data_IF_006892457848
#
_entry.id   IF_006892457848
#
_cell.length_a   1.000
_cell.length_b   1.000
_cell.length_c   1.000
_cell.angle_alpha   90.00
_cell.angle_beta   90.00
_cell.angle_gamma   90.00
#
_symmetry.space_group_name_H-M   'P 1'
#
loop_
_entity.id
_entity.type
_entity.pdbx_description
1 polymer ?
#
# COMPACT_ATOMS: atom_id res chain seq x y z
N UNK A 1 -31.02 -25.60 15.75
CA UNK A 1 -30.20 -25.49 14.44
C UNK A 1 -30.33 -24.30 13.37
N UNK A 2 -31.61 -24.06 13.46
CA UNK A 2 -31.77 -22.99 12.18
C UNK A 2 -31.12 -21.79 12.12
N UNK A 3 -30.83 -21.31 12.83
CA UNK A 3 -30.12 -19.64 13.27
C UNK A 3 -28.64 -20.08 12.88
N UNK A 4 -28.02 -21.06 13.26
CA UNK A 4 -26.53 -20.85 12.48
C UNK A 4 -26.61 -20.84 11.10
N UNK A 5 -27.42 -22.12 10.69
CA UNK A 5 -27.45 -21.94 9.12
C UNK A 5 -28.10 -20.71 8.36
N UNK A 6 -28.66 -20.04 9.15
CA UNK A 6 -29.17 -18.78 8.44
C UNK A 6 -27.89 -17.88 8.56
N UNK A 7 -26.93 -17.72 9.32
CA UNK A 7 -25.94 -16.74 9.30
C UNK A 7 -25.00 -17.46 8.25
N UNK A 8 -24.18 -18.46 8.09
CA UNK A 8 -23.88 -18.37 7.44
C UNK A 8 -23.81 -18.55 6.49
N UNK A 9 -24.92 -19.06 5.48
CA UNK A 9 -25.65 -18.31 4.30
C UNK A 9 -25.68 -16.74 3.95
N UNK A 10 -26.49 -16.23 5.38
CA UNK A 10 -26.42 -14.56 5.06
C UNK A 10 -24.70 -14.08 4.96
N UNK A 11 -23.44 -14.73 5.92
CA UNK A 11 -21.95 -14.23 5.68
C UNK A 11 -21.53 -14.32 4.43
N UNK A 12 -21.99 -15.83 3.89
CA UNK A 12 -21.47 -15.76 2.24
C UNK A 12 -22.34 -15.12 1.21
N UNK A 13 -23.19 -14.93 0.75
CA UNK A 13 -24.05 -13.95 0.17
C UNK A 13 -23.62 -12.61 0.12
N UNK A 14 -23.72 -12.30 1.64
CA UNK A 14 -23.44 -10.95 2.03
C UNK A 14 -21.65 -10.81 1.65
N UNK A 15 -20.86 -11.58 1.57
CA UNK A 15 -19.34 -11.58 1.20
C UNK A 15 -19.09 -11.92 -0.38
N UNK A 16 -20.29 -12.37 -0.68
CA UNK A 16 -20.45 -12.33 -2.56
C UNK A 16 -20.93 -11.23 -3.21
N UNK A 17 -21.99 -10.71 -2.36
CA UNK A 17 -22.47 -9.24 -2.97
C UNK A 17 -21.42 -7.94 -2.30
N UNK A 18 -20.93 -8.00 -1.15
CA UNK A 18 -19.51 -6.83 -0.85
C UNK A 18 -18.20 -7.07 -2.00
N UNK A 19 -17.93 -7.78 -2.37
CA UNK A 19 -16.83 -8.14 -3.44
C UNK A 19 -17.02 -7.49 -4.84
N UNK A 20 -18.55 -8.25 -5.12
CA UNK A 20 -19.27 -7.76 -6.80
C UNK A 20 -19.18 -6.40 -6.45
N UNK A 21 -19.79 -5.26 -5.58
CA UNK A 21 -20.10 -4.67 -5.30
C UNK A 21 -18.69 -3.22 -5.41
N UNK A 22 -17.66 -4.22 -4.75
CA UNK A 22 -16.28 -3.34 -4.44
C UNK A 22 -15.68 -3.48 -5.72
N UNK A 23 -16.26 -4.38 -6.68
CA UNK A 23 -15.50 -4.57 -7.97
C UNK A 23 -16.18 -3.95 -9.10
N UNK A 24 -17.63 -4.09 -9.04
CA UNK A 24 -18.05 -3.28 -9.89
C UNK A 24 -17.89 -1.45 -10.12
N UNK A 25 -18.36 -1.21 -8.77
CA UNK A 25 -18.65 -0.11 -8.81
C UNK A 25 -17.27 0.91 -9.42
N UNK A 26 -16.22 1.13 -9.08
CA UNK A 26 -15.18 1.34 -10.15
C UNK A 26 -14.79 0.95 -10.95
N UNK A 27 -15.29 -0.31 -11.81
CA UNK A 27 -15.22 -0.92 -12.82
C UNK A 27 -16.08 0.34 -13.82
N UNK A 28 -17.64 0.26 -13.28
CA UNK A 28 -18.59 1.33 -14.05
C UNK A 28 -18.08 3.06 -14.06
N UNK A 29 -17.94 3.67 -13.09
CA UNK A 29 -16.96 4.49 -12.75
C UNK A 29 -15.91 4.82 -13.90
N UNK A 30 -14.84 3.76 -13.88
CA UNK A 30 -13.81 3.80 -15.13
C UNK A 30 -14.41 4.26 -16.60
N UNK A 31 -15.56 3.15 -16.69
CA UNK A 31 -16.23 3.15 -17.98
C UNK A 31 -17.36 4.90 -18.31
N UNK A 32 -17.49 5.03 -17.34
CA UNK A 32 -18.56 6.13 -17.58
C UNK A 32 -17.43 7.26 -17.69
N UNK A 33 -16.34 7.35 -17.30
CA UNK A 33 -15.35 8.18 -17.61
C UNK A 33 -14.87 8.44 -19.22
N UNK A 34 -14.72 7.17 -19.69
CA UNK A 34 -14.56 6.80 -20.83
C UNK A 34 -15.13 7.41 -21.68
N UNK A 35 -16.87 6.85 -21.60
CA UNK A 35 -17.84 7.47 -22.18
C UNK A 35 -18.03 8.99 -22.51
N UNK A 36 -18.11 9.84 -21.73
CA UNK A 36 -18.40 11.15 -21.06
C UNK A 36 -16.79 11.57 -21.54
N UNK A 37 -15.62 11.17 -22.65
CA UNK A 37 -14.69 12.06 -22.07
C UNK A 37 -14.21 11.23 -24.07
N UNK A 38 -14.64 11.27 -25.13
CA UNK A 38 -14.74 10.97 -26.34
C UNK A 38 -12.69 11.23 -27.18
N UNK A 39 -12.75 12.11 -26.17
CA UNK A 39 -11.25 12.60 -26.69
C UNK A 39 -9.76 11.95 -26.09
N UNK A 40 -10.07 11.58 -24.87
CA UNK A 40 -9.25 10.22 -24.46
C UNK A 40 -8.59 9.17 -24.77
N UNK A 41 -9.77 8.68 -25.83
CA UNK A 41 -9.63 7.20 -26.64
C UNK A 41 -8.27 7.47 -27.48
N UNK A 42 -7.97 9.02 -27.87
CA UNK A 42 -6.63 9.10 -28.81
C UNK A 42 -5.37 8.47 -28.52
N UNK A 43 -5.11 8.63 -27.03
CA UNK A 43 -3.63 8.89 -26.64
C UNK A 43 -3.58 7.42 -25.49
N UNK A 44 -4.16 6.45 -25.96
CA UNK A 44 -4.44 5.58 -25.34
C UNK A 44 -3.47 4.42 -24.72
N UNK A 45 -2.44 4.49 -23.83
CA UNK A 45 -1.77 3.49 -23.49
C UNK A 45 -1.65 3.08 -21.93
N UNK A 46 -1.03 1.96 -21.46
CA UNK A 46 -1.25 1.27 -20.33
C UNK A 46 -0.49 2.38 -19.55
N UNK A 47 0.58 2.81 -20.02
CA UNK A 47 1.62 3.42 -19.15
C UNK A 47 1.04 4.85 -18.81
N UNK A 48 0.19 5.41 -19.74
CA UNK A 48 -0.76 6.69 -18.85
C UNK A 48 -1.58 6.54 -18.10
N UNK A 49 -2.18 5.42 -18.29
CA UNK A 49 -3.70 4.77 -16.63
C UNK A 49 -2.59 4.47 -15.59
N UNK A 50 -1.62 4.04 -15.33
CA UNK A 50 -0.75 3.62 -14.68
C UNK A 50 -0.19 5.02 -13.73
N UNK A 51 0.01 5.99 -14.58
CA UNK A 51 0.62 7.08 -14.07
C UNK A 51 -0.34 8.04 -13.54
N UNK A 52 -2.03 7.93 -13.98
CA UNK A 52 -2.68 8.77 -13.66
C UNK A 52 -3.57 8.56 -12.50
N UNK A 53 -3.46 6.98 -12.24
CA UNK A 53 -3.24 6.68 -11.23
C UNK A 53 -2.71 6.71 -10.21
N UNK A 54 -1.52 7.08 -10.27
CA UNK A 54 -0.53 6.76 -9.18
C UNK A 54 -0.44 8.52 -8.68
N UNK A 55 -0.79 9.41 -9.89
CA UNK A 55 -0.95 10.91 -9.58
C UNK A 55 -2.00 11.00 -8.40
N UNK A 56 -3.55 10.41 -8.67
CA UNK A 56 -4.54 10.51 -7.79
C UNK A 56 -4.87 9.43 -6.72
N UNK A 57 -3.57 8.70 -6.51
CA UNK A 57 -3.26 7.36 -5.66
C UNK A 57 -4.49 7.68 -4.17
N UNK A 58 -4.13 9.09 -3.51
CA UNK A 58 -4.35 9.59 -2.39
C UNK A 58 -6.03 9.36 -2.05
N UNK A 59 -6.55 9.94 -3.49
CA UNK A 59 -7.88 10.35 -3.87
C UNK A 59 -8.79 8.65 -3.69
N UNK A 60 -7.96 8.50 -4.57
CA UNK A 60 -8.51 6.84 -4.66
C UNK A 60 -8.31 6.00 -3.74
N UNK A 61 -7.38 5.96 -3.02
CA UNK A 61 -7.27 5.31 -1.62
C UNK A 61 -8.61 5.59 -0.58
N UNK A 62 -9.21 6.99 -0.33
CA UNK A 62 -9.92 7.42 0.21
C UNK A 62 -11.83 6.87 -0.08
N UNK A 63 -11.67 7.38 -1.76
CA UNK A 63 -12.78 6.55 -2.23
C UNK A 63 -13.27 5.17 -2.30
N UNK A 64 -11.98 4.43 -1.88
CA UNK A 64 -12.31 3.11 -1.84
C UNK A 64 -12.63 3.25 -0.08
N UNK A 65 -11.87 3.26 0.74
CA UNK A 65 -12.59 3.43 1.87
C UNK A 65 -12.97 3.73 2.43
N UNK A 66 -14.02 4.87 1.40
CA UNK A 66 -15.43 5.12 2.25
C UNK A 66 -16.19 3.98 1.79
N UNK A 67 -16.14 3.61 0.12
CA UNK A 67 -16.62 2.58 -0.66
C UNK A 67 -17.22 1.27 0.50
N UNK A 68 -15.73 1.08 1.14
CA UNK A 68 -15.96 0.00 1.60
C UNK A 68 -16.34 -0.22 2.98
N UNK A 69 -15.94 1.68 3.69
CA UNK A 69 -16.88 1.56 5.17
C UNK A 69 -18.36 1.54 5.03
N UNK A 70 -18.66 1.77 3.94
CA UNK A 70 -20.33 1.86 4.19
C UNK A 70 -20.85 0.50 3.00
N UNK A 71 -20.32 -0.16 2.28
CA UNK A 71 -20.46 -1.70 2.52
C UNK A 71 -19.73 -2.62 3.49
N UNK A 72 -19.07 -2.37 4.33
CA UNK A 72 -18.94 -3.41 5.58
C UNK A 72 -20.00 -2.62 6.61
N UNK A 73 -20.20 -1.61 7.03
CA UNK A 73 -21.67 -0.89 7.68
C UNK A 73 -22.90 -1.87 6.89
N UNK A 74 -23.52 -1.85 5.97
CA UNK A 74 -24.35 -2.61 5.35
C UNK A 74 -24.08 -4.22 6.00
N UNK A 75 -23.34 -4.56 5.47
CA UNK A 75 -22.71 -6.20 5.87
C UNK A 75 -22.83 -6.39 7.13
N UNK A 76 -22.89 -5.59 8.06
CA UNK A 76 -22.60 -5.54 9.59
C UNK A 76 -24.23 -5.37 9.91
N UNK A 77 -25.03 -4.80 9.05
CA UNK A 77 -26.23 -4.98 9.97
C UNK A 77 -27.46 -5.09 9.14
N UNK A 78 -26.74 -6.34 8.07
CA UNK A 78 -27.32 -7.66 7.94
C UNK A 78 -27.34 -9.12 8.25
N UNK A 79 -25.83 -8.94 8.86
CA UNK A 79 -25.68 -10.17 10.18
C UNK A 79 -26.42 -10.05 11.34
N UNK A 80 -26.71 -8.51 11.83
CA UNK A 80 -26.67 -8.47 13.70
C UNK A 80 -28.31 -8.79 12.97
N UNK A 81 -28.89 -8.44 12.10
CA UNK A 81 -30.44 -8.73 11.95
C UNK A 81 -30.84 -10.36 12.34
N UNK A 82 -30.48 -11.03 12.05
CA UNK A 82 -29.89 -12.64 11.91
C UNK A 82 -29.44 -12.99 13.36
N UNK A 83 -28.59 -12.26 13.78
CA UNK A 83 -28.15 -12.72 15.35
C UNK A 83 -28.61 -11.86 16.35
N UNK A 84 -29.64 -11.03 16.18
CA UNK A 84 -30.53 -10.74 16.91
C UNK A 84 -31.45 -11.77 17.00
N UNK A 85 -31.51 -12.67 16.24
CA UNK A 85 -32.90 -14.00 16.63
C UNK A 85 -32.29 -15.14 17.54
N UNK A 86 -30.85 -15.19 17.60
CA UNK A 86 -30.02 -16.36 18.37
C UNK A 86 -30.27 -15.76 19.42
N UNK A 87 -29.91 -17.02 20.43
CA UNK A 87 -29.76 -17.08 21.97
C UNK A 87 -28.89 -16.44 22.60
N UNK A 88 -29.38 -15.56 23.40
CA UNK A 88 -28.20 -14.64 23.74
C UNK A 88 -26.79 -15.07 24.75
N UNK A 89 -26.73 -15.83 24.93
CA UNK A 89 -25.17 -16.23 25.13
C UNK A 89 -24.60 -16.63 23.86
N UNK A 90 -24.87 -16.81 22.62
CA UNK A 90 -24.07 -17.24 21.65
C UNK A 90 -24.41 -16.00 20.57
N UNK A 91 -24.39 -14.71 21.64
CA UNK A 91 -24.74 -13.48 20.28
C UNK A 91 -23.60 -13.14 19.97
N UNK A 92 -23.11 -13.28 21.39
CA UNK A 92 -21.31 -12.26 21.97
C UNK A 92 -20.18 -13.38 20.42
N UNK A 93 -20.57 -14.35 20.83
CA UNK A 93 -19.56 -15.20 19.58
C UNK A 93 -20.03 -15.05 18.34
N UNK A 94 -21.63 -14.66 17.29
CA UNK A 94 -21.42 -14.61 16.53
C UNK A 94 -20.79 -12.91 16.08
N UNK A 95 -21.06 -12.24 16.84
CA UNK A 95 -20.64 -10.52 16.78
C UNK A 95 -19.32 -10.73 16.50
N UNK A 96 -18.58 -11.27 17.50
CA UNK A 96 -16.84 -11.30 17.56
C UNK A 96 -16.77 -11.89 16.25
N UNK A 97 -17.08 -13.14 15.89
CA UNK A 97 -16.79 -13.96 14.87
C UNK A 97 -16.90 -12.62 13.37
N UNK A 98 -17.82 -11.97 13.28
CA UNK A 98 -18.30 -10.97 12.41
C UNK A 98 -17.40 -9.53 12.37
N UNK A 99 -16.86 -8.97 13.08
CA UNK A 99 -16.17 -8.15 13.29
C UNK A 99 -14.64 -9.01 12.87
N UNK A 100 -14.42 -9.88 13.57
CA UNK A 100 -12.72 -10.82 13.00
C UNK A 100 -12.77 -10.55 11.31
N UNK A 101 -13.78 -11.41 10.82
CA UNK A 101 -14.11 -11.34 9.54
C UNK A 101 -14.26 -10.63 8.61
N UNK A 102 -14.67 -8.92 8.97
CA UNK A 102 -14.85 -7.74 8.32
C UNK A 102 -13.11 -7.61 8.71
N UNK A 103 -12.99 -7.56 9.64
CA UNK A 103 -11.09 -7.26 9.74
C UNK A 103 -10.29 -7.97 8.44
N UNK A 104 -10.74 -9.03 9.17
CA UNK A 104 -9.85 -9.91 7.63
C UNK A 104 -9.90 -9.17 5.87
N UNK A 105 -11.21 -9.42 6.12
CA UNK A 105 -12.09 -8.69 4.54
C UNK A 105 -11.20 -6.96 4.07
N UNK A 106 -11.27 -6.51 5.32
CA UNK A 106 -11.09 -4.83 4.79
C UNK A 106 -9.48 -4.72 4.88
N UNK A 107 -8.61 -5.28 6.01
CA UNK A 107 -7.50 -5.64 5.53
C UNK A 107 -6.53 -6.40 4.59
N UNK A 108 -6.97 -7.59 4.10
CA UNK A 108 -7.17 -8.06 2.74
C UNK A 108 -7.29 -6.97 1.40
N UNK A 109 -7.99 -6.63 1.45
CA UNK A 109 -8.65 -5.79 0.34
C UNK A 109 -7.45 -4.48 0.14
N UNK A 110 -7.20 -3.91 1.15
CA UNK A 110 -6.08 -2.74 1.64
C UNK A 110 -5.04 -3.46 1.13
N UNK A 111 -4.08 -4.53 1.29
CA UNK A 111 -3.24 -4.93 0.87
C UNK A 111 -3.36 -5.45 -0.83
N UNK A 112 -4.42 -5.54 -1.19
CA UNK A 112 -4.97 -5.70 -2.49
C UNK A 112 -4.15 -4.31 -3.48
N UNK A 113 -5.26 -3.73 -2.84
CA UNK A 113 -5.05 -2.25 -3.65
C UNK A 113 -3.85 -1.60 -3.26
N UNK A 114 -3.28 -1.22 -2.40
CA UNK A 114 -1.97 -0.94 -2.23
C UNK A 114 -0.76 -1.78 -3.16
N UNK A 115 -1.22 -3.04 -3.31
CA UNK A 115 0.01 -3.64 -4.11
C UNK A 115 -0.61 -3.70 -5.59
N UNK A 116 -1.36 -3.39 -5.76
CA UNK A 116 -1.85 -2.79 -7.53
C UNK A 116 -1.37 -1.39 -7.83
N UNK A 117 -1.60 -0.33 -6.47
CA UNK A 117 -1.53 0.79 -6.91
C UNK A 117 0.38 1.18 -6.72
N UNK A 118 0.85 0.54 -6.36
CA UNK A 118 2.65 0.72 -5.83
C UNK A 118 3.35 0.11 -7.31
N UNK A 119 4.25 1.29 -7.58
CA UNK A 119 4.56 1.37 -8.87
C UNK A 119 6.02 0.10 -8.89
N UNK A 120 5.68 -0.44 -9.82
CA UNK A 120 6.98 -1.34 -10.37
C UNK A 120 8.91 -0.73 -10.08
N UNK A 121 9.29 -1.16 -9.25
CA UNK A 121 10.34 -0.91 -9.06
C UNK A 121 11.54 -1.39 -9.87
N UNK A 122 12.55 -0.95 -10.56
CA UNK A 122 13.32 -1.62 -11.94
C UNK A 122 14.61 -0.95 -11.44
N UNK A 123 15.73 -1.09 -12.29
CA UNK A 123 17.18 -0.80 -12.75
C UNK A 123 18.10 -0.49 -11.55
N UNK A 124 17.70 -1.40 -10.24
CA UNK A 124 18.42 -1.41 -9.03
C UNK A 124 19.67 -1.32 -8.91
N UNK A 125 20.48 -1.51 -9.81
CA UNK A 125 22.27 -1.49 -9.55
C UNK A 125 22.47 -0.46 -10.42
N UNK A 126 21.60 0.54 -11.32
CA UNK A 126 22.15 1.73 -11.79
C UNK A 126 21.85 2.85 -11.00
N UNK A 127 20.50 2.81 -9.95
CA UNK A 127 20.22 3.61 -8.99
C UNK A 127 20.93 3.73 -7.61
N UNK A 128 20.79 2.49 -7.57
CA UNK A 128 22.02 1.81 -6.39
C UNK A 128 23.66 3.17 -6.37
N UNK A 129 23.89 2.60 -7.97
CA UNK A 129 25.27 3.31 -7.83
C UNK A 129 25.24 4.83 -7.92
N UNK A 130 24.13 5.33 -8.59
CA UNK A 130 23.46 6.51 -8.68
C UNK A 130 23.42 7.52 -7.33
N UNK A 131 22.69 7.10 -6.63
CA UNK A 131 22.45 7.49 -5.18
C UNK A 131 23.18 6.74 -4.09
N UNK A 132 24.26 6.00 -3.96
CA UNK A 132 25.58 6.11 -3.43
C UNK A 132 25.36 5.01 -2.47
N UNK A 133 24.28 4.25 -3.05
CA UNK A 133 24.14 3.07 -2.00
C UNK A 133 25.22 1.83 -2.33
N UNK A 134 24.88 0.53 -2.11
CA UNK A 134 25.82 -0.50 -1.73
C UNK A 134 26.58 -0.75 -0.77
N UNK A 135 27.57 -1.80 -0.96
CA UNK A 135 28.42 -2.20 0.80
C UNK A 135 28.48 -1.35 1.55
N UNK A 136 28.18 -1.23 3.18
CA UNK A 136 28.18 -0.47 4.11
C UNK A 136 28.41 -1.30 5.38
N UNK A 137 29.47 -1.24 6.12
CA UNK A 137 30.09 -1.61 6.93
C UNK A 137 29.20 -0.33 8.57
N UNK A 138 28.58 -1.29 9.20
CA UNK A 138 28.31 -0.37 10.26
C UNK A 138 28.11 -0.62 11.94
N UNK A 139 29.01 -0.73 12.75
CA UNK A 139 29.46 -1.65 14.09
C UNK A 139 29.70 -2.85 14.13
N UNK A 140 30.55 -3.21 13.17
CA UNK A 140 31.14 -4.58 12.26
C UNK A 140 30.61 -5.59 11.60
N UNK A 141 29.07 -5.24 11.01
CA UNK A 141 28.58 -5.59 10.04
C UNK A 141 28.35 -5.13 8.82
N UNK A 142 28.19 -6.15 7.58
CA UNK A 142 28.13 -5.44 6.69
C UNK A 142 26.52 -5.33 6.22
N UNK A 143 26.35 -4.13 5.24
CA UNK A 143 25.07 -3.86 5.23
C UNK A 143 24.69 -3.78 3.43
N UNK A 144 24.27 -4.65 2.79
CA UNK A 144 23.89 -4.01 1.41
C UNK A 144 22.54 -3.08 1.08
N UNK A 145 23.08 -1.86 1.00
CA UNK A 145 21.86 -0.95 0.88
C UNK A 145 21.61 -0.93 -0.93
N UNK A 146 20.26 -1.51 -1.03
CA UNK A 146 19.71 -2.00 -2.94
C UNK A 146 18.64 -0.22 -2.92
N UNK A 147 19.03 0.69 -4.05
CA UNK A 147 18.03 1.39 -4.32
C UNK A 147 17.73 0.73 -6.14
N UNK A 148 16.17 1.14 -5.64
CA UNK A 148 15.58 1.00 -7.03
C UNK A 148 14.60 2.20 -7.43
N UNK A 149 14.03 2.32 -9.05
CA UNK A 149 13.62 3.51 -9.43
C UNK A 149 12.28 2.93 -9.82
N UNK A 150 11.38 3.72 -9.65
CA UNK A 150 9.73 3.59 -9.96
C UNK A 150 9.80 3.93 -11.74
N UNK A 151 10.57 4.84 -11.97
CA UNK A 151 10.91 5.74 -13.46
C UNK A 151 10.43 7.24 -13.15
N UNK A 152 10.47 8.11 -14.09
CA UNK A 152 10.33 9.94 -13.74
C UNK A 152 9.18 9.82 -14.41
N UNK A 153 8.27 10.68 -14.35
CA UNK A 153 7.15 11.48 -14.32
C UNK A 153 7.66 12.68 -15.14
N UNK A 154 6.58 13.35 -15.87
CA UNK A 154 6.78 14.70 -16.69
C UNK A 154 7.33 15.74 -15.49
N UNK A 155 6.91 15.85 -14.49
CA UNK A 155 7.36 16.89 -13.63
C UNK A 155 8.82 16.51 -12.85
N UNK A 156 9.44 15.32 -13.49
CA UNK A 156 11.03 15.13 -12.86
C UNK A 156 10.74 14.49 -11.48
N UNK A 157 9.74 14.23 -11.13
CA UNK A 157 9.68 13.35 -9.89
C UNK A 157 9.82 11.67 -9.77
N UNK A 158 10.54 11.29 -8.94
CA UNK A 158 10.54 9.91 -8.93
C UNK A 158 10.52 9.02 -8.34
N UNK A 159 9.85 7.71 -8.00
CA UNK A 159 9.44 7.14 -6.43
C UNK A 159 11.02 6.28 -6.20
N UNK A 160 11.89 5.91 -4.96
CA UNK A 160 12.82 5.15 -4.83
C UNK A 160 12.42 4.21 -3.86
N UNK A 161 12.69 3.11 -4.22
CA UNK A 161 12.26 1.93 -3.33
C UNK A 161 13.99 1.74 -2.38
N UNK A 162 14.12 1.73 -1.09
CA UNK A 162 15.28 1.52 -0.71
C UNK A 162 15.20 0.62 -0.13
N UNK A 163 16.25 -0.54 0.04
CA UNK A 163 15.97 -1.92 0.73
C UNK A 163 17.54 -1.92 1.73
N UNK A 164 17.25 -2.26 2.73
CA UNK A 164 18.93 -2.97 3.51
C UNK A 164 18.51 -4.39 3.24
N UNK A 165 19.57 -5.46 3.05
CA UNK A 165 19.99 -6.40 3.47
C UNK A 165 20.90 -6.53 4.51
N UNK A 166 21.11 -7.80 5.32
CA UNK A 166 22.21 -7.98 6.27
C UNK A 166 23.38 -9.04 5.36
N UNK A 167 24.37 -9.19 5.79
CA UNK A 167 25.14 -10.04 5.82
C UNK A 167 24.92 -11.35 4.70
N UNK A 168 23.64 -11.99 5.25
CA UNK A 168 22.97 -13.00 4.70
C UNK A 168 22.30 -12.75 4.10
N UNK A 169 21.91 -11.85 3.12
CA UNK A 169 20.97 -11.17 2.01
C UNK A 169 19.14 -11.12 2.70
N UNK A 170 19.47 -11.52 3.74
CA UNK A 170 17.99 -10.79 4.32
C UNK A 170 17.64 -9.81 4.80
N UNK A 171 16.41 -9.21 4.59
CA UNK A 171 15.49 -8.19 4.42
C UNK A 171 15.73 -7.38 5.78
N UNK A 172 16.26 -6.28 6.47
CA UNK A 172 16.40 -5.92 7.14
C UNK A 172 15.33 -4.65 7.54
N UNK A 173 15.14 -4.20 6.64
CA UNK A 173 14.27 -2.25 6.28
C UNK A 173 14.09 -2.23 5.10
N UNK A 174 13.36 -1.27 4.78
CA UNK A 174 12.40 -1.04 3.44
C UNK A 174 11.91 0.31 3.75
N UNK A 175 12.46 1.48 2.95
CA UNK A 175 12.02 2.24 3.00
C UNK A 175 11.35 2.93 1.35
N UNK A 176 10.45 3.94 1.41
CA UNK A 176 10.16 4.63 -0.08
C UNK A 176 10.62 6.06 0.06
N UNK A 177 10.74 6.97 -0.67
CA UNK A 177 10.74 8.30 -1.31
C UNK A 177 10.61 8.85 -2.66
N UNK A 178 10.41 9.70 -2.79
CA UNK A 178 10.10 10.83 -3.83
C UNK A 178 11.61 11.44 -4.10
N UNK A 179 12.32 11.11 -5.41
CA UNK A 179 13.40 12.31 -6.04
C UNK A 179 12.71 13.29 -6.87
N UNK A 180 13.48 14.27 -6.97
CA UNK A 180 13.12 15.33 -8.15
C UNK A 180 14.62 15.40 -8.48
N UNK A 181 14.54 14.83 -10.04
CA UNK A 181 15.67 14.65 -11.05
C UNK A 181 16.18 16.71 -10.90
N UNK A 182 17.43 16.99 -11.28
CA UNK A 182 17.88 18.55 -10.92
C UNK A 182 17.46 19.40 -9.98
N UNK A 183 17.24 18.61 -9.00
CA UNK A 183 16.59 19.88 -7.53
C UNK A 183 18.25 20.18 -7.11
N UNK A 184 18.02 21.50 -6.37
CA UNK A 184 19.15 21.89 -5.57
C UNK A 184 19.79 21.18 -4.14
N UNK A 185 19.10 19.53 -4.24
CA UNK A 185 18.94 19.45 -3.18
C UNK A 185 19.96 17.64 -3.30
N UNK A 186 21.01 17.91 -2.46
CA UNK A 186 21.31 16.17 -2.30
C UNK A 186 20.61 15.25 -2.84
N UNK A 187 21.25 14.37 -3.73
CA UNK A 187 20.06 13.59 -3.89
C UNK A 187 20.65 12.25 -3.82
N UNK A 188 21.87 12.25 -3.21
CA UNK A 188 22.91 10.84 -2.80
C UNK A 188 22.98 10.93 -1.32
N UNK A 189 22.67 9.31 -0.73
CA UNK A 189 22.73 8.71 0.63
C UNK A 189 23.82 9.71 1.26
N UNK A 190 23.76 10.60 2.36
CA UNK A 190 24.68 10.83 2.60
C UNK A 190 25.00 10.19 4.30
N UNK A 191 26.22 9.87 4.44
CA UNK A 191 26.58 8.10 5.53
C UNK A 191 27.14 9.20 6.37
N UNK A 192 26.30 8.39 7.99
CA UNK A 192 27.61 8.63 9.31
C UNK A 192 27.82 7.55 9.94
N UNK A 193 28.19 7.51 10.78
CA UNK A 193 28.68 6.29 11.76
C UNK A 193 27.85 5.26 12.16
N UNK A 194 26.19 5.78 12.99
CA UNK A 194 24.96 5.49 13.08
C UNK A 194 24.08 5.06 12.31
N UNK A 195 23.97 6.15 11.27
CA UNK A 195 22.84 6.41 10.48
C UNK A 195 23.07 6.66 8.84
N UNK A 196 21.91 7.00 8.23
CA UNK A 196 22.63 7.93 6.86
C UNK A 196 21.22 8.44 6.66
N UNK A 197 21.10 9.60 5.76
CA UNK A 197 20.33 10.88 5.87
C UNK A 197 20.22 10.44 3.89
N UNK A 198 18.53 11.09 3.89
CA UNK A 198 18.14 11.07 2.59
C UNK A 198 17.77 12.01 2.64
N UNK A 199 17.11 12.23 1.15
CA UNK A 199 16.35 13.43 0.68
C UNK A 199 15.01 12.95 0.08
N UNK A 200 13.93 13.40 0.75
CA UNK A 200 12.30 13.22 0.06
C UNK A 200 11.85 14.34 0.26
N UNK A 201 11.56 14.39 -1.29
CA UNK A 201 10.63 15.35 -1.93
C UNK A 201 9.08 15.41 -2.15
N UNK A 202 8.63 14.23 -1.73
CA UNK A 202 7.29 14.12 -1.12
C UNK A 202 6.58 15.25 -0.25
N UNK A 203 7.30 15.38 0.92
CA UNK A 203 6.86 16.64 1.86
C UNK A 203 7.83 18.15 1.91
N UNK A 204 6.51 18.47 1.65
CA UNK A 204 6.69 20.38 1.54
C UNK A 204 7.90 20.99 2.88
N UNK A 205 7.91 20.33 4.19
CA UNK A 205 8.78 21.05 5.36
C UNK A 205 9.73 19.56 5.63
N UNK A 206 10.80 19.50 5.91
CA UNK A 206 11.97 18.74 6.33
C UNK A 206 11.65 17.57 5.05
N UNK A 207 12.88 17.91 3.79
CA UNK A 207 13.31 17.34 2.90
C UNK A 207 14.28 15.99 3.47
N UNK A 208 14.96 16.44 4.03
CA UNK A 208 16.21 15.38 4.84
C UNK A 208 15.30 14.31 5.63
N UNK A 209 15.78 12.64 5.40
CA UNK A 209 15.24 12.26 6.32
C UNK A 209 16.40 11.76 7.00
N UNK A 210 16.71 10.96 8.27
CA UNK A 210 17.18 10.23 8.44
C UNK A 210 17.03 8.64 9.00
N UNK A 211 18.08 7.64 8.94
CA UNK A 211 17.84 6.15 8.93
C UNK A 211 18.55 5.87 9.91
N UNK A 212 18.25 5.47 10.83
CA UNK A 212 19.77 4.16 12.32
C UNK A 212 19.81 3.24 11.43
N UNK A 213 21.33 3.07 11.93
CA UNK A 213 22.18 2.00 11.25
C UNK A 213 22.98 1.40 12.67
N UNK A 214 22.43 0.01 12.99
CA UNK A 214 21.85 -0.82 12.22
C UNK A 214 20.22 -0.58 12.02
N UNK A 215 19.60 -1.23 11.46
CA UNK A 215 17.93 -1.09 11.42
C UNK A 215 17.53 -1.64 13.00
N UNK A 216 16.66 -0.84 13.43
CA UNK A 216 16.13 -1.26 14.76
C UNK A 216 15.37 -2.11 14.15
N UNK A 217 14.21 -3.23 15.69
CA UNK A 217 13.68 -4.23 15.60
C UNK A 217 12.36 -3.96 15.19
N UNK A 218 11.53 -3.05 15.41
CA UNK A 218 10.84 -2.25 14.30
C UNK A 218 10.63 -2.16 13.38
N UNK A 219 12.00 -1.88 12.47
CA UNK A 219 11.63 -1.32 11.00
C UNK A 219 11.83 -2.83 10.41
N UNK A 220 12.21 -3.81 11.13
CA UNK A 220 12.59 -5.37 10.64
C UNK A 220 10.65 -5.77 10.54
N UNK A 221 10.00 -5.68 11.44
CA UNK A 221 8.82 -5.86 11.84
C UNK A 221 7.36 -5.27 10.86
N UNK A 222 8.05 -4.06 10.61
CA UNK A 222 7.22 -2.96 9.49
C UNK A 222 7.47 -3.69 8.21
N UNK A 223 8.64 -3.71 7.96
CA UNK A 223 9.27 -4.37 6.48
C UNK A 223 8.14 -5.27 6.23
N UNK A 224 8.22 -6.37 7.05
CA UNK A 224 7.42 -7.52 7.03
C UNK A 224 6.00 -7.97 6.90
N UNK A 225 4.74 -6.65 7.14
CA UNK A 225 3.79 -6.36 7.18
C UNK A 225 3.39 -5.57 6.15
N UNK A 226 2.52 -6.05 4.98
CA UNK A 226 2.31 -5.29 4.17
C UNK A 226 1.87 -3.66 3.69
N UNK A 227 0.96 -3.75 5.09
CA UNK A 227 0.16 -2.27 5.47
C UNK A 227 0.76 -1.48 6.04
N UNK A 228 2.17 -1.50 7.06
CA UNK A 228 2.70 -1.03 8.05
C UNK A 228 4.05 -0.19 7.57
N UNK A 229 4.49 -0.52 5.90
CA UNK A 229 5.30 0.23 5.75
C UNK A 229 5.50 1.29 5.09
#
# INVERSE_FOLDING_TARGET
>A
MPVARAYFTQLLLGTVYAVLFLSLVPLVLAVAMLVLSYTWLSEWSMAHWKAALHEHREAIYWLMAALLGGTLGLFYHALDRIIALAKPSWQTAYQTTTLLFMLLMSYSLAILLVSALTPNYHQCDMYTRKLNGGEREYRGQQFHIELCGAGSDASRHEQIRLRIFDEHGRWRAVRYFTIRWASDFPLMLEYSSDHFSYFDARKQDDFARVMPMPPPLDDWLITHIPLLR
#
